data_IF_616446291765
#
_entry.id   IF_616446291765
#
_cell.length_a   1.000
_cell.length_b   1.000
_cell.length_c   1.000
_cell.angle_alpha   90.00
_cell.angle_beta   90.00
_cell.angle_gamma   90.00
#
_symmetry.space_group_name_H-M   'P 1'
#
loop_
_entity.id
_entity.type
_entity.pdbx_description
1 polymer ?
#
# COMPACT_ATOMS: atom_id res chain seq x y z
N UNK A 1 4.55 -39.25 -12.19
CA UNK A 1 5.28 -37.39 -13.02
C UNK A 1 4.46 -36.45 -12.46
N UNK A 2 3.85 -36.21 -12.05
CA UNK A 2 2.71 -34.99 -11.60
C UNK A 2 2.52 -34.40 -10.55
N UNK A 3 3.77 -33.71 -10.32
CA UNK A 3 4.18 -32.87 -9.28
C UNK A 3 4.61 -31.74 -9.51
N UNK A 4 5.58 -31.38 -10.16
CA UNK A 4 6.16 -30.02 -10.67
C UNK A 4 5.64 -28.83 -11.37
N UNK A 5 4.31 -28.79 -11.80
CA UNK A 5 3.94 -27.58 -12.65
C UNK A 5 3.25 -26.73 -11.74
N UNK A 6 2.50 -27.06 -10.92
CA UNK A 6 1.89 -25.76 -9.51
C UNK A 6 2.92 -25.13 -9.15
N UNK A 7 3.63 -25.55 -8.38
CA UNK A 7 4.56 -24.32 -8.13
C UNK A 7 5.19 -23.15 -8.96
N UNK A 8 5.52 -23.17 -9.76
CA UNK A 8 5.82 -22.02 -10.97
C UNK A 8 4.72 -21.11 -10.76
N UNK A 9 3.67 -21.40 -11.31
CA UNK A 9 1.96 -20.88 -11.57
C UNK A 9 1.51 -20.04 -10.16
N UNK A 10 1.92 -20.74 -9.33
CA UNK A 10 1.70 -20.51 -8.07
C UNK A 10 2.60 -19.01 -7.56
N UNK A 11 3.28 -19.21 -8.01
CA UNK A 11 5.09 -18.48 -7.68
C UNK A 11 4.84 -16.88 -8.53
N UNK A 12 4.19 -17.17 -9.92
CA UNK A 12 3.65 -15.80 -11.21
C UNK A 12 2.55 -15.30 -10.20
N UNK A 13 2.00 -16.02 -9.77
CA UNK A 13 0.34 -15.49 -9.25
C UNK A 13 0.60 -14.49 -8.48
N UNK A 14 1.63 -14.94 -7.19
CA UNK A 14 2.08 -14.08 -5.95
C UNK A 14 2.25 -12.68 -6.77
N UNK A 15 3.49 -12.75 -7.02
CA UNK A 15 4.22 -11.20 -8.21
C UNK A 15 3.54 -10.62 -8.75
N UNK A 16 2.35 -11.13 -9.14
CA UNK A 16 1.32 -10.57 -10.09
C UNK A 16 0.33 -9.60 -8.63
N UNK A 17 -0.18 -10.03 -8.15
CA UNK A 17 -0.41 -9.21 -6.81
C UNK A 17 0.30 -8.31 -6.05
N UNK A 18 1.52 -7.84 -6.06
CA UNK A 18 1.69 -7.02 -5.42
C UNK A 18 2.20 -5.79 -6.00
N UNK A 19 1.40 -5.45 -7.47
CA UNK A 19 1.66 -4.38 -8.50
C UNK A 19 0.32 -3.79 -7.77
N UNK A 20 0.16 -3.51 -6.59
CA UNK A 20 -1.52 -3.08 -6.09
C UNK A 20 -0.76 -1.38 -6.52
N UNK A 21 -1.66 -0.90 -7.07
CA UNK A 21 -1.21 0.33 -8.05
C UNK A 21 -2.08 1.57 -6.76
N UNK A 22 -1.02 2.01 -5.95
CA UNK A 22 -1.39 3.45 -4.63
C UNK A 22 -2.17 3.75 -5.37
N UNK A 23 -2.01 4.22 -7.00
CA UNK A 23 -2.96 5.75 -7.50
C UNK A 23 -4.00 5.51 -8.42
N UNK A 24 -4.90 4.87 -7.65
CA UNK A 24 -6.28 4.54 -8.36
C UNK A 24 -6.91 5.31 -7.82
N UNK A 25 -7.86 6.32 -8.06
CA UNK A 25 -8.74 7.15 -7.42
C UNK A 25 -9.88 6.28 -6.70
N UNK A 26 -10.52 6.69 -5.93
CA UNK A 26 -11.16 5.97 -4.79
C UNK A 26 -11.07 4.44 -4.31
N UNK A 27 -9.55 4.25 -4.39
CA UNK A 27 -9.08 3.30 -3.62
C UNK A 27 -8.83 3.78 -2.22
N UNK A 28 -9.65 3.02 -0.86
CA UNK A 28 -9.25 3.49 0.11
C UNK A 28 -7.94 3.36 0.78
N UNK A 29 -7.79 4.59 2.26
CA UNK A 29 -5.93 4.82 2.36
C UNK A 29 -6.42 3.66 3.57
N UNK A 30 -4.94 2.96 3.02
CA UNK A 30 -4.94 1.95 3.98
C UNK A 30 -4.91 1.95 5.54
N UNK A 31 -5.28 1.06 5.96
CA UNK A 31 -5.13 1.13 7.59
C UNK A 31 -4.11 0.74 8.23
N UNK A 32 -3.09 0.33 7.71
CA UNK A 32 -1.51 0.09 7.84
C UNK A 32 -1.02 1.41 7.39
N UNK A 33 -1.36 2.65 7.34
CA UNK A 33 -0.86 4.20 7.46
C UNK A 33 -0.26 4.27 8.31
N UNK A 34 0.61 4.91 8.80
CA UNK A 34 1.43 5.59 9.85
C UNK A 34 2.84 6.32 9.34
N UNK A 35 2.14 7.59 9.99
CA UNK A 35 2.96 8.79 9.17
C UNK A 35 3.31 9.52 10.50
N UNK A 36 4.40 10.67 10.97
CA UNK A 36 4.91 11.53 11.72
C UNK A 36 5.13 12.79 11.74
N UNK A 37 4.46 13.72 11.91
CA UNK A 37 5.22 15.10 11.53
C UNK A 37 6.91 14.89 12.60
N UNK A 38 7.07 16.41 11.86
CA UNK A 38 8.18 16.72 12.63
C UNK A 38 8.36 16.74 13.85
N UNK A 39 7.39 17.37 14.32
CA UNK A 39 7.08 17.80 16.20
C UNK A 39 6.94 16.11 16.77
N UNK A 40 6.75 15.15 16.18
CA UNK A 40 6.38 13.79 16.67
C UNK A 40 4.84 12.92 16.83
N UNK A 41 3.94 14.33 16.40
CA UNK A 41 2.62 13.64 16.09
C UNK A 41 2.74 12.70 15.54
N UNK A 42 2.14 11.21 15.72
CA UNK A 42 1.39 10.38 14.85
C UNK A 42 0.43 10.52 13.90
N UNK A 43 0.14 10.57 12.91
CA UNK A 43 -0.94 10.40 11.87
C UNK A 43 -0.85 9.29 11.17
N UNK A 44 -2.41 8.71 11.88
CA UNK A 44 -2.82 7.08 10.89
C UNK A 44 -3.68 7.47 10.25
N UNK A 45 -4.43 6.40 9.86
CA UNK A 45 -5.94 6.72 8.75
C UNK A 45 -6.90 7.35 9.31
N UNK A 46 -7.34 7.30 10.59
CA UNK A 46 -8.52 7.95 11.74
C UNK A 46 -8.60 9.50 11.08
N UNK A 47 -6.84 9.98 11.51
CA UNK A 47 -6.62 11.34 11.31
C UNK A 47 -7.17 11.91 10.43
N UNK A 48 -7.31 11.39 9.06
CA UNK A 48 -7.63 11.62 7.62
C UNK A 48 -8.83 11.70 7.25
N UNK A 49 -9.75 11.30 8.29
CA UNK A 49 -11.60 10.97 8.29
C UNK A 49 -11.73 12.47 8.13
N UNK A 50 -12.92 12.27 7.70
CA UNK A 50 -14.20 13.87 7.85
C UNK A 50 -13.46 15.08 7.17
N UNK A 51 -12.27 15.00 6.29
CA UNK A 51 -12.01 16.31 5.69
C UNK A 51 -11.46 15.45 4.45
N UNK A 52 -11.11 16.40 3.45
CA UNK A 52 -10.13 16.03 1.79
C UNK A 52 -9.25 16.09 2.54
N UNK A 53 -7.99 15.77 2.19
CA UNK A 53 -6.19 15.61 1.84
C UNK A 53 -5.60 15.55 0.69
N UNK A 54 -5.02 16.32 0.72
CA UNK A 54 -3.41 16.53 -0.35
C UNK A 54 -2.18 15.72 0.42
N UNK A 55 -1.76 14.55 -0.05
CA UNK A 55 -0.89 13.45 -0.28
C UNK A 55 0.30 13.65 -0.71
N UNK A 56 1.37 14.29 -0.52
CA UNK A 56 2.81 14.23 -1.30
C UNK A 56 4.01 13.53 -0.69
N UNK A 57 4.62 12.61 -1.66
CA UNK A 57 5.16 11.92 -1.16
C UNK A 57 6.53 12.14 -1.80
N UNK A 58 7.72 12.02 -1.30
CA UNK A 58 8.80 12.24 -1.42
C UNK A 58 9.75 11.10 -1.14
N UNK A 59 10.52 10.78 -1.89
CA UNK A 59 12.71 9.93 -1.21
C UNK A 59 13.28 11.07 -1.44
N UNK A 60 14.43 11.05 -0.36
CA UNK A 60 15.66 11.76 -0.14
C UNK A 60 16.02 11.14 -1.79
N UNK A 61 17.11 11.69 -2.25
CA UNK A 61 17.87 11.29 -3.21
C UNK A 61 19.51 11.09 -2.70
#
# INVERSE_FOLDING_TARGET
>A
MRRSLCVPLLLALALLGACDRYDRPGTPVPERLRAETLDGVRIDRAALLGRPWVINVWAPG
#
